data_IF_264630875154
#
_entry.id   IF_264630875154
#
_cell.length_a   1.000
_cell.length_b   1.000
_cell.length_c   1.000
_cell.angle_alpha   90.00
_cell.angle_beta   90.00
_cell.angle_gamma   90.00
#
_symmetry.space_group_name_H-M   'P 1'
#
loop_
_entity.id
_entity.type
_entity.pdbx_description
1 polymer ?
#
# COMPACT_ATOMS: atom_id res chain seq x y z
N UNK A 1 -13.53 -2.06 9.98
CA UNK A 1 -13.29 -3.77 9.51
C UNK A 1 -11.93 -4.02 9.64
N UNK A 2 -11.35 -4.91 9.25
CA UNK A 2 -10.13 -5.56 9.68
C UNK A 2 -8.98 -4.65 8.22
N UNK A 3 -9.49 -4.01 7.13
CA UNK A 3 -8.60 -3.11 6.44
C UNK A 3 -8.48 -2.13 6.85
N UNK A 4 -9.26 -1.31 7.77
CA UNK A 4 -9.26 -0.01 7.85
C UNK A 4 -8.76 -0.40 9.16
N UNK A 5 -7.98 -1.03 10.17
CA UNK A 5 -7.39 -1.52 11.64
C UNK A 5 -5.93 -1.48 10.74
N UNK A 6 -5.58 -1.74 9.49
CA UNK A 6 -4.27 -1.88 8.97
C UNK A 6 -4.11 -0.86 8.41
N UNK A 7 -4.93 0.44 7.92
CA UNK A 7 -5.03 1.60 7.32
C UNK A 7 -4.82 2.57 8.63
N UNK A 8 -4.99 2.39 9.94
CA UNK A 8 -5.26 2.97 11.44
C UNK A 8 -3.39 3.13 11.52
N UNK A 9 -3.41 1.60 11.68
CA UNK A 9 -1.87 1.11 12.06
C UNK A 9 -0.79 1.45 11.17
N UNK A 10 -0.86 1.49 9.75
CA UNK A 10 0.02 2.10 8.84
C UNK A 10 0.29 3.47 9.26
N UNK A 11 -0.47 4.41 9.15
CA UNK A 11 -0.88 5.96 9.52
C UNK A 11 -0.44 6.37 11.63
N UNK A 12 -0.34 5.20 11.95
CA UNK A 12 0.50 5.59 13.53
C UNK A 12 1.46 5.05 13.62
N UNK A 13 1.86 4.10 12.68
CA UNK A 13 3.25 3.43 12.76
C UNK A 13 3.57 2.72 13.84
N UNK A 14 1.81 1.68 13.88
CA UNK A 14 1.93 0.59 14.54
C UNK A 14 1.80 -0.67 14.11
N UNK A 15 3.24 -1.12 13.42
CA UNK A 15 3.37 -1.61 12.19
C UNK A 15 2.92 -3.75 12.45
N UNK A 16 3.47 -3.74 14.11
CA UNK A 16 3.15 -5.12 14.05
C UNK A 16 2.36 -6.01 14.20
N UNK A 17 0.82 -5.20 14.16
CA UNK A 17 -0.06 -6.38 13.56
C UNK A 17 -0.98 -5.85 12.45
N UNK A 18 -0.26 -5.02 11.09
CA UNK A 18 -0.41 -4.46 9.93
C UNK A 18 -0.90 -5.67 9.39
N UNK A 19 0.00 -6.74 9.09
CA UNK A 19 0.33 -8.07 8.28
C UNK A 19 -0.95 -8.47 8.63
N UNK A 20 -1.39 -9.12 10.43
CA UNK A 20 -2.05 -9.85 10.53
C UNK A 20 -3.88 -9.13 10.20
N UNK A 21 -3.73 -8.21 10.02
CA UNK A 21 -5.34 -7.20 9.81
C UNK A 21 -5.29 -7.44 8.74
N UNK A 22 -4.15 -7.33 7.96
CA UNK A 22 -4.33 -7.64 6.42
C UNK A 22 -4.92 -8.98 5.62
N UNK A 23 -4.22 -10.19 6.60
CA UNK A 23 -4.77 -11.48 6.48
C UNK A 23 -6.41 -11.55 6.85
N UNK A 24 -6.50 -11.19 7.58
CA UNK A 24 -7.80 -11.18 8.43
C UNK A 24 -9.13 -10.56 6.72
N UNK A 25 -8.38 -9.18 6.74
CA UNK A 25 -9.12 -8.59 6.03
C UNK A 25 -9.01 -9.30 4.47
N UNK A 26 -8.23 -9.97 3.75
CA UNK A 26 -8.12 -11.23 2.75
C UNK A 26 -8.91 -11.92 2.76
N UNK A 27 -8.94 -12.51 4.14
CA UNK A 27 -9.96 -14.27 4.60
C UNK A 27 -11.72 -13.75 4.64
N UNK A 28 -11.82 -12.45 5.26
CA UNK A 28 -13.20 -12.36 5.31
C UNK A 28 -14.19 -11.56 4.27
N UNK A 29 -13.08 -11.22 3.55
CA UNK A 29 -13.69 -9.90 2.11
C UNK A 29 -12.17 -10.04 0.95
N UNK A 30 -12.18 -11.49 0.19
CA UNK A 30 -11.26 -12.31 -0.58
C UNK A 30 -11.38 -11.27 -2.04
N UNK A 31 -12.46 -9.97 -2.37
CA UNK A 31 -12.69 -9.64 -3.46
C UNK A 31 -12.28 -8.09 -3.34
N UNK A 32 -11.82 -7.96 -1.96
CA UNK A 32 -11.38 -6.65 -1.93
C UNK A 32 -9.95 -6.66 -2.01
N UNK A 33 -9.64 -5.00 -2.85
CA UNK A 33 -8.38 -4.93 -3.49
C UNK A 33 -7.89 -4.22 -2.25
N UNK A 34 -8.30 -3.24 -1.49
CA UNK A 34 -7.96 -3.11 -0.36
C UNK A 34 -6.14 -3.30 0.37
N UNK A 35 -6.73 -4.31 0.95
CA UNK A 35 -5.42 -5.32 1.93
C UNK A 35 -4.82 -5.58 1.11
N UNK A 36 -4.92 -6.19 -0.10
CA UNK A 36 -3.59 -6.02 -0.80
C UNK A 36 -2.99 -4.89 -1.59
N UNK A 37 -3.11 -3.34 -1.62
CA UNK A 37 -2.72 -2.45 -1.62
C UNK A 37 -2.19 -1.65 -1.02
N UNK A 38 -2.42 -2.27 0.36
CA UNK A 38 -1.78 -1.96 1.68
C UNK A 38 -0.17 -2.15 2.26
N UNK A 39 -0.16 -3.61 1.24
CA UNK A 39 0.96 -4.68 1.67
C UNK A 39 2.62 -3.68 1.24
N UNK A 40 2.51 -2.91 -0.11
CA UNK A 40 4.08 -2.45 -0.23
C UNK A 40 4.17 -1.41 0.65
N UNK A 41 2.98 -0.87 1.31
CA UNK A 41 2.95 0.52 2.00
C UNK A 41 4.11 -0.25 3.44
N UNK A 42 3.41 -1.18 3.97
CA UNK A 42 3.83 -1.74 5.20
C UNK A 42 5.59 -2.25 4.89
N UNK A 43 5.45 -2.89 3.55
CA UNK A 43 7.00 -3.34 3.34
C UNK A 43 7.58 -2.02 3.26
N UNK A 44 7.39 -1.17 2.62
CA UNK A 44 8.29 0.80 2.63
C UNK A 44 8.67 0.62 4.09
N UNK A 45 7.28 1.32 4.97
CA UNK A 45 7.69 1.24 6.41
C UNK A 45 8.29 0.47 7.24
N UNK A 46 8.67 -0.87 7.32
CA UNK A 46 9.37 -1.89 7.81
C UNK A 46 10.73 -1.72 7.39
N UNK A 47 10.96 -0.99 5.85
CA UNK A 47 12.58 -0.90 4.97
C UNK A 47 12.74 -1.91 4.47
N UNK A 48 11.62 -3.09 4.19
CA UNK A 48 11.94 -3.76 3.02
C UNK A 48 11.55 -3.59 1.84
N UNK A 49 12.42 -3.02 0.92
CA UNK A 49 12.40 -1.85 -0.19
C UNK A 49 12.13 -2.88 -1.25
N UNK A 50 12.88 -3.87 -1.46
CA UNK A 50 12.79 -5.07 -2.53
C UNK A 50 11.62 -5.25 -2.77
N UNK A 51 11.01 -5.86 -1.68
CA UNK A 51 9.61 -6.43 -1.90
C UNK A 51 8.76 -5.66 -1.87
N UNK A 52 8.77 -4.31 -1.11
CA UNK A 52 7.89 -3.59 -1.61
C UNK A 52 7.52 -3.53 -2.84
N UNK A 53 8.87 -2.76 -4.13
CA UNK A 53 9.12 -2.40 -4.99
C UNK A 53 8.61 -3.41 -6.06
N UNK A 54 9.11 -4.84 -5.38
CA UNK A 54 8.32 -6.01 -6.02
C UNK A 54 6.84 -5.72 -6.59
N UNK A 55 6.21 -5.57 -5.61
CA UNK A 55 5.08 -5.63 -5.65
C UNK A 55 3.98 -4.38 -6.25
N UNK A 56 4.77 -3.13 -5.89
CA UNK A 56 4.66 -1.79 -6.76
C UNK A 56 4.16 -2.15 -8.20
N UNK A 57 5.47 -2.76 -8.87
CA UNK A 57 6.02 -3.19 -10.27
C UNK A 57 4.42 -3.90 -10.69
N UNK A 58 4.04 -4.96 -10.08
CA UNK A 58 3.77 -6.23 -9.78
C UNK A 58 1.87 -5.88 -10.12
N UNK A 59 1.49 -4.76 -9.38
CA UNK A 59 0.28 -4.57 -9.15
C UNK A 59 -0.24 -3.49 -9.89
N UNK A 60 0.88 -2.10 -9.67
CA UNK A 60 0.34 -0.39 -10.31
C UNK A 60 -0.36 -0.56 -12.12
N UNK A 61 -0.39 -1.37 -12.81
CA UNK A 61 -1.04 -1.27 -13.95
C UNK A 61 -2.24 -2.42 -14.07
N UNK A 62 -2.86 -2.88 -13.03
CA UNK A 62 -3.86 -3.69 -12.52
C UNK A 62 -5.04 -2.90 -12.17
N UNK A 63 -6.54 -3.09 -12.70
CA UNK A 63 -7.59 -2.44 -12.73
C UNK A 63 -7.81 -2.75 -11.24
N UNK A 64 -8.17 -1.57 -10.53
CA UNK A 64 -8.48 -1.17 -9.15
C UNK A 64 -9.84 -1.30 -8.89
N UNK A 65 -10.58 -0.61 -7.39
CA UNK A 65 -12.27 -1.13 -7.40
C UNK A 65 -13.13 -0.36 -8.26
N UNK A 66 -12.30 1.04 -8.62
CA UNK A 66 -12.77 2.28 -9.14
C UNK A 66 -13.14 2.01 -10.69
N UNK A 67 -14.51 2.07 -11.72
CA UNK A 67 -13.95 1.95 -12.97
C UNK A 67 -12.82 3.29 -13.59
N UNK A 68 -11.82 2.97 -14.35
CA UNK A 68 -10.79 3.48 -14.90
C UNK A 68 -9.62 3.81 -14.28
N UNK A 69 -9.93 3.11 -12.50
CA UNK A 69 -8.88 3.40 -11.59
C UNK A 69 -7.74 2.36 -11.75
N UNK A 70 -6.33 2.59 -11.32
CA UNK A 70 -5.33 1.38 -11.18
C UNK A 70 -4.95 1.64 -9.65
N UNK A 71 -3.95 0.42 -9.59
CA UNK A 71 -3.64 0.12 -7.66
C UNK A 71 -2.30 1.55 -7.67
N UNK A 72 -1.77 2.04 -9.27
CA UNK A 72 -1.11 2.50 -9.04
C UNK A 72 -1.62 4.53 -8.61
N UNK A 73 -2.98 4.45 -8.96
CA UNK A 73 -3.50 5.60 -8.20
C UNK A 73 -4.11 5.57 -6.98
N UNK A 74 -4.00 4.65 -6.46
CA UNK A 74 -4.49 4.54 -4.80
C UNK A 74 -2.89 4.56 -4.58
N UNK A 75 -2.38 3.81 -4.76
CA UNK A 75 -0.49 3.43 -3.97
C UNK A 75 -0.08 5.10 -3.90
N UNK A 76 -0.59 6.37 -5.00
CA UNK A 76 -0.11 7.44 -5.00
C UNK A 76 -0.34 8.46 -3.94
N UNK A 77 -1.99 7.76 -3.53
CA UNK A 77 -2.19 8.74 -2.82
C UNK A 77 -1.97 8.11 -1.37
N UNK A 78 -1.98 6.83 -1.24
CA UNK A 78 -1.85 6.81 0.24
C UNK A 78 -0.37 6.99 0.26
N UNK A 79 0.73 6.97 -0.33
CA UNK A 79 1.61 7.70 0.24
C UNK A 79 2.15 9.01 0.27
N UNK A 80 0.67 9.76 -0.36
CA UNK A 80 0.40 11.34 -0.17
C UNK A 80 -0.26 11.52 1.24
N UNK A 81 -0.84 10.69 1.49
CA UNK A 81 -1.68 10.31 2.74
C UNK A 81 -0.22 10.18 4.21
N UNK A 82 0.11 9.39 3.81
CA UNK A 82 1.06 9.02 5.13
C UNK A 82 2.04 10.46 4.96
N UNK A 83 2.28 10.52 4.02
CA UNK A 83 3.55 12.06 3.94
C UNK A 83 2.72 12.77 4.93
N UNK A 84 1.61 13.28 4.48
CA UNK A 84 0.50 14.57 5.03
C UNK A 84 0.44 14.31 6.82
N UNK A 85 0.32 12.97 7.39
CA UNK A 85 0.47 12.45 8.58
C UNK A 85 1.84 12.36 8.67
N UNK A 86 2.96 13.56 8.23
CA UNK A 86 3.83 13.17 8.78
C UNK A 86 5.32 12.50 8.81
N UNK A 87 4.52 11.13 8.40
CA UNK A 87 5.70 10.17 8.51
C UNK A 87 6.23 10.16 7.46
N UNK A 88 8.01 9.88 7.44
CA UNK A 88 8.70 10.00 6.62
C UNK A 88 9.03 8.67 6.15
N UNK A 89 8.72 8.19 4.49
CA UNK A 89 9.05 7.13 4.16
C UNK A 89 10.40 7.44 3.31
N UNK A 90 11.24 6.44 3.49
CA UNK A 90 12.64 6.27 3.10
C UNK A 90 12.36 5.94 1.73
N UNK A 91 13.08 6.43 0.36
CA UNK A 91 13.08 5.92 -1.05
C UNK A 91 11.89 6.26 -1.77
N UNK A 92 10.58 7.18 -1.30
CA UNK A 92 9.23 7.73 -1.95
C UNK A 92 9.57 7.80 -3.09
N UNK A 93 10.66 8.87 -3.11
CA UNK A 93 10.74 9.25 -4.78
C UNK A 93 11.22 7.95 -5.31
N UNK A 94 11.92 7.28 -4.98
CA UNK A 94 12.27 5.73 -5.90
C UNK A 94 11.05 5.26 -6.38
N UNK A 95 10.21 5.47 -5.39
CA UNK A 95 8.97 4.57 -5.51
C UNK A 95 7.87 5.14 -6.16
N UNK A 96 7.43 6.46 -6.41
CA UNK A 96 7.25 7.22 -6.97
C UNK A 96 7.36 7.39 -8.58
N UNK A 97 8.63 7.23 -9.19
CA UNK A 97 9.36 7.19 -10.56
C UNK A 97 8.92 5.75 -10.59
N UNK A 98 8.73 4.38 -10.00
CA UNK A 98 8.49 3.02 -10.68
C UNK A 98 6.88 3.30 -10.42
N UNK A 99 6.53 3.75 -9.79
CA UNK A 99 4.69 4.01 -10.17
C UNK A 99 4.24 4.53 -11.18
N UNK A 100 5.18 5.91 -11.73
CA UNK A 100 4.85 6.75 -13.02
C UNK A 100 5.79 6.42 -13.97
N UNK A 101 6.58 5.07 -14.27
CA UNK A 101 7.22 4.62 -15.53
C UNK A 101 5.83 3.82 -16.00
N UNK A 102 6.56 4.02 -17.38
CA UNK A 102 5.70 3.40 -18.50
C UNK A 102 5.94 1.45 -18.16
N UNK A 103 5.16 0.98 -18.35
CA UNK A 103 5.53 -0.61 -18.75
C UNK A 103 6.56 -0.68 -19.57
#
# INVERSE_FOLDING_TARGET
DYNSLAWYSLVTQKLNDVAYYLNQSMKYDPESKYPISNKPLLFLLQGHYQEAEALYIKLKDQPFEEPNSTFKDEFLEDLALVEAEGIKIKNVKKIRRILKSKK
#
